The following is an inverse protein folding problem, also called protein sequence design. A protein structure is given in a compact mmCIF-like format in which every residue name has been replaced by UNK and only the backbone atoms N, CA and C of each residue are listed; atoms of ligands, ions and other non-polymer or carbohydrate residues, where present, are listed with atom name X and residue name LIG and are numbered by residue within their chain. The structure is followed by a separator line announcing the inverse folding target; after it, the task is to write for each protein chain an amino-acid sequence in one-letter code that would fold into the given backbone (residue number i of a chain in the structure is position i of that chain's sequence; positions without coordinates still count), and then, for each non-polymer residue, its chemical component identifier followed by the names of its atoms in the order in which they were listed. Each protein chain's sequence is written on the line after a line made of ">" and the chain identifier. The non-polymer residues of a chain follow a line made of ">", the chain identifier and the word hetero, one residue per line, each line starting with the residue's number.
data_IF_119617989742
#
_entry.id   IF_119617989742
#
_cell.length_a   1.000
_cell.length_b   1.000
_cell.length_c   1.000
_cell.angle_alpha   90.00
_cell.angle_beta   90.00
_cell.angle_gamma   90.00
#
_symmetry.space_group_name_H-M   'P 1'
#
loop_
_entity.id
_entity.type
_entity.pdbx_description
1 polymer ?
#
# COMPACT_ATOMS: atom_id res chain seq x y z
N UNK A 1 5.74 12.40 19.87
CA UNK A 1 4.40 12.16 19.12
C UNK A 1 4.73 11.67 17.81
N UNK A 2 4.73 10.82 16.88
CA UNK A 2 4.91 11.08 15.57
C UNK A 2 3.13 11.31 15.20
N UNK A 3 3.14 12.41 14.09
CA UNK A 3 1.84 12.67 13.31
C UNK A 3 2.22 12.10 11.87
N UNK A 4 1.15 10.92 11.46
CA UNK A 4 1.24 10.85 10.32
C UNK A 4 0.96 12.20 9.60
N UNK A 5 2.06 12.55 8.88
CA UNK A 5 1.40 14.04 7.72
C UNK A 5 1.51 13.76 6.07
N UNK A 6 1.37 12.82 6.18
CA UNK A 6 0.83 12.32 4.64
C UNK A 6 -1.17 12.57 3.94
N UNK A 7 -1.26 12.70 2.90
CA UNK A 7 -2.38 12.25 2.06
C UNK A 7 -2.57 11.39 1.42
N UNK A 8 -3.54 10.45 1.36
CA UNK A 8 -3.26 9.44 0.86
C UNK A 8 -4.30 9.25 -0.36
N UNK A 9 -3.97 9.30 -1.37
CA UNK A 9 -5.59 9.34 -2.70
C UNK A 9 -5.75 7.53 -2.88
N UNK A 10 -6.82 7.49 -2.79
CA UNK A 10 -7.10 5.88 -3.18
C UNK A 10 -8.39 6.62 -4.76
N UNK A 11 -7.48 5.54 -5.35
CA UNK A 11 -8.18 4.80 -7.08
C UNK A 11 -8.71 3.83 -6.98
N UNK A 12 -9.84 4.08 -7.39
CA UNK A 12 -10.74 2.39 -7.70
C UNK A 12 -10.43 2.03 -8.71
N UNK A 13 -9.50 1.78 -9.71
CA UNK A 13 -8.62 1.49 -10.56
C UNK A 13 -7.80 0.07 -10.63
N UNK A 14 -7.72 -0.32 -11.32
CA UNK A 14 -6.67 -1.87 -11.83
C UNK A 14 -5.48 -1.04 -11.97
N UNK A 15 -4.11 -1.65 -11.37
CA UNK A 15 -2.77 -1.20 -11.57
C UNK A 15 -2.51 -2.39 -12.78
N UNK A 16 -2.10 -1.57 -13.86
CA UNK A 16 -1.21 -2.28 -14.39
C UNK A 16 1.03 -1.52 -14.05
N UNK A 17 1.53 -2.90 -13.67
CA UNK A 17 2.45 -2.89 -13.51
C UNK A 17 3.73 -2.25 -14.84
N UNK A 18 4.21 -1.35 -15.26
CA UNK A 18 4.69 -1.26 -16.47
C UNK A 18 5.92 -1.95 -16.79
N UNK A 19 6.45 -2.71 -16.13
CA UNK A 19 7.38 -3.38 -16.03
C UNK A 19 7.13 -4.94 -16.50
N UNK A 20 6.18 -5.26 -15.96
CA UNK A 20 5.97 -6.94 -16.10
C UNK A 20 4.63 -7.03 -17.18
N UNK A 21 3.86 -5.99 -16.84
CA UNK A 21 2.55 -6.05 -17.79
C UNK A 21 1.68 -6.29 -17.26
N UNK A 22 1.81 -6.83 -15.72
CA UNK A 22 0.46 -7.87 -14.56
C UNK A 22 -0.21 -6.61 -14.44
N UNK A 23 -1.34 -7.08 -14.33
CA UNK A 23 -2.24 -6.38 -14.09
C UNK A 23 -2.58 -6.63 -11.97
N UNK A 24 -2.45 -5.79 -11.46
CA UNK A 24 -2.48 -6.28 -9.94
C UNK A 24 -3.87 -5.27 -9.50
N UNK A 25 -4.39 -6.40 -8.59
CA UNK A 25 -5.20 -5.92 -7.83
C UNK A 25 -5.26 -4.86 -6.32
N UNK A 26 -4.49 -4.72 -6.29
CA UNK A 26 -3.97 -3.44 -5.73
C UNK A 26 -2.69 -2.73 -5.75
N UNK A 27 -2.22 -1.85 -5.57
CA UNK A 27 -0.80 -0.64 -5.49
C UNK A 27 -0.91 -0.03 -4.64
N UNK A 28 0.46 0.04 -4.12
CA UNK A 28 0.75 1.65 -3.52
C UNK A 28 1.72 2.06 -4.22
N UNK A 29 1.64 3.22 -4.98
CA UNK A 29 2.46 3.90 -5.76
C UNK A 29 3.46 4.30 -4.96
N UNK A 30 5.00 4.18 -5.69
CA UNK A 30 5.72 4.58 -5.07
C UNK A 30 6.76 5.70 -5.06
N UNK A 31 5.77 6.25 -6.30
CA UNK A 31 5.78 8.22 -6.13
C UNK A 31 4.95 9.11 -4.87
N UNK A 32 6.23 9.18 -4.26
CA UNK A 32 5.91 10.25 -3.61
C UNK A 32 6.06 11.79 -3.79
N UNK A 33 4.92 13.02 -3.84
CA UNK A 33 5.07 14.30 -4.02
C UNK A 33 4.89 14.38 -2.79
N UNK A 34 5.44 16.40 -2.52
CA UNK A 34 4.82 16.82 -1.34
C UNK A 34 4.24 17.93 -2.08
N UNK A 35 3.21 18.28 -0.72
CA UNK A 35 2.36 19.62 -1.04
C UNK A 35 2.46 20.54 0.62
N UNK A 36 3.25 21.06 0.77
CA UNK A 36 3.70 22.14 1.45
C UNK A 36 4.34 20.98 2.69
N UNK A 37 3.69 20.97 3.61
CA UNK A 37 4.42 20.11 4.99
C UNK A 37 3.69 18.79 4.29
N UNK A 38 2.68 18.12 3.85
CA UNK A 38 2.61 17.12 3.81
C UNK A 38 2.95 15.97 2.39
N UNK A 39 3.23 15.28 2.53
CA UNK A 39 3.35 13.89 1.66
C UNK A 39 2.36 13.23 0.74
N UNK A 40 2.52 13.38 -0.58
CA UNK A 40 1.26 12.73 -1.24
C UNK A 40 1.55 11.10 -1.60
N UNK A 41 0.32 10.17 -1.37
CA UNK A 41 0.68 9.18 -1.76
C UNK A 41 -0.29 9.02 -2.74
N UNK A 42 -0.39 7.95 -3.46
CA UNK A 42 -1.64 7.26 -4.48
C UNK A 42 -1.23 5.79 -4.09
N UNK A 43 -2.85 5.51 -3.88
CA UNK A 43 -2.97 3.93 -3.44
C UNK A 43 -4.39 3.56 -4.72
N UNK A 44 -3.74 2.64 -5.50
CA UNK A 44 -4.91 1.77 -6.58
C UNK A 44 -5.55 0.43 -5.77
N UNK A 45 -6.59 0.47 -6.38
CA UNK A 45 -7.67 -0.92 -5.39
C UNK A 45 -8.41 -1.51 -6.83
N UNK A 46 -8.02 -2.08 -7.30
CA UNK A 46 -9.16 -2.65 -8.60
C UNK A 46 -10.92 -2.89 -8.09
N UNK A 47 -11.92 -2.39 -9.11
CA UNK A 47 -12.63 -2.81 -8.61
C UNK A 47 -13.53 -4.24 -8.70
N UNK A 48 -13.70 -5.06 -7.62
CA UNK A 48 -13.85 -6.59 -7.75
C UNK A 48 -15.11 -6.47 -7.00
N UNK A 49 -15.53 -7.80 -7.47
CA UNK A 49 -17.03 -7.70 -6.52
C UNK A 49 -16.46 -8.29 -5.26
N UNK A 50 -17.95 -7.91 -3.87
CA UNK A 50 -17.99 -8.71 -2.85
C UNK A 50 -16.97 -8.00 -1.79
N UNK A 51 -15.99 -8.47 -0.67
CA UNK A 51 -15.16 -7.70 0.09
C UNK A 51 -14.19 -7.55 -0.34
N UNK A 52 -13.48 -8.13 -1.49
CA UNK A 52 -12.08 -8.21 -2.16
C UNK A 52 -11.41 -6.87 -2.08
N UNK A 53 -11.83 -5.37 -2.78
CA UNK A 53 -11.66 -4.69 -2.18
C UNK A 53 -11.56 -3.90 -0.95
N UNK A 54 -12.47 -4.17 -0.08
CA UNK A 54 -11.80 -3.89 1.45
C UNK A 54 -10.28 -4.55 2.01
N UNK A 55 -10.38 -5.88 1.71
CA UNK A 55 -8.71 -6.94 1.93
C UNK A 55 -8.22 -5.93 1.22
N UNK A 56 -8.22 -5.35 -0.10
CA UNK A 56 -6.81 -5.37 -0.30
C UNK A 56 -6.75 -3.97 -0.17
N UNK A 57 -7.51 -2.72 0.09
CA UNK A 57 -7.89 -1.92 0.81
C UNK A 57 -6.37 -1.74 1.93
N UNK A 58 -7.19 -2.55 2.84
CA UNK A 58 -6.59 -2.61 4.25
C UNK A 58 -4.87 -2.76 3.91
N UNK A 59 -5.06 -3.94 3.33
CA UNK A 59 -3.47 -4.34 2.87
C UNK A 59 -2.83 -3.14 2.22
N UNK A 60 -3.02 -2.37 1.18
CA UNK A 60 -2.16 -1.31 0.96
C UNK A 60 -2.20 -0.08 1.46
N UNK A 61 -3.11 0.23 2.58
CA UNK A 61 -3.47 1.12 3.27
C UNK A 61 -2.22 0.61 4.77
N UNK A 62 -1.85 -0.10 5.28
CA UNK A 62 -0.47 -0.74 6.23
C UNK A 62 0.54 -0.42 5.10
N UNK A 63 0.61 -0.49 4.16
CA UNK A 63 1.84 0.18 3.23
C UNK A 63 2.69 1.25 2.99
N UNK A 64 1.23 2.41 3.01
CA UNK A 64 0.65 3.95 3.15
C UNK A 64 1.09 4.02 4.17
N UNK A 65 0.75 3.41 5.51
CA UNK A 65 1.20 3.77 6.83
C UNK A 65 3.18 3.39 7.07
N UNK A 66 3.35 2.25 6.57
CA UNK A 66 4.93 2.16 6.43
C UNK A 66 5.83 3.54 6.15
N UNK A 67 5.38 3.81 4.61
CA UNK A 67 5.84 5.21 4.31
C UNK A 67 5.56 6.07 4.95
N UNK A 68 4.51 6.66 5.30
CA UNK A 68 4.29 7.76 6.49
C UNK A 68 4.80 8.09 7.90
N UNK A 69 5.44 6.29 7.97
CA UNK A 69 6.00 6.24 9.46
C UNK A 69 7.62 6.46 9.72
N UNK A 70 8.07 6.37 7.93
CA UNK A 70 9.27 6.49 7.97
C UNK A 70 9.43 8.27 7.19
N UNK A 71 9.67 9.47 8.32
CA UNK A 71 9.42 10.72 7.79
C UNK A 71 10.43 11.17 6.43
N UNK A 72 11.81 10.17 6.58
CA UNK A 72 12.60 11.03 5.89
C UNK A 72 12.29 10.33 4.48
N UNK A 73 11.75 10.20 4.05
CA UNK A 73 11.06 9.15 2.59
C UNK A 73 10.46 9.99 1.99
N UNK A 74 10.85 10.59 1.23
CA UNK A 74 9.91 11.54 0.20
C UNK A 74 10.34 11.68 -1.14
N UNK A 75 10.88 10.83 -1.88
CA UNK A 75 10.98 10.48 -2.88
C UNK A 75 11.01 8.89 -3.35
N UNK A 76 10.60 8.54 -4.54
CA UNK A 76 10.76 7.24 -5.28
C UNK A 76 12.07 5.93 -4.95
N UNK A 77 12.78 6.22 -4.65
CA UNK A 77 14.21 5.72 -4.55
C UNK A 77 14.00 5.62 -2.94
N UNK A 78 13.85 6.61 -2.22
CA UNK A 78 13.54 6.36 -0.42
C UNK A 78 12.45 5.08 -0.58
N UNK A 79 11.32 5.33 -1.20
CA UNK A 79 10.19 4.14 -0.85
C UNK A 79 10.85 2.82 -1.18
N UNK A 80 11.52 2.99 -2.40
CA UNK A 80 12.32 1.36 -2.97
C UNK A 80 13.15 1.05 -1.83
N UNK A 81 14.23 1.86 -1.18
CA UNK A 81 15.00 1.27 -0.27
C UNK A 81 14.33 0.81 0.91
N UNK A 82 12.95 1.86 1.22
CA UNK A 82 12.32 1.66 2.46
C UNK A 82 12.15 -0.11 2.09
N UNK A 83 10.97 -0.15 1.23
CA UNK A 83 10.46 -1.69 1.85
C UNK A 83 11.73 -2.98 0.78
N UNK A 84 12.92 -2.27 0.47
CA UNK A 84 14.00 -3.42 0.24
C UNK A 84 14.44 -4.12 1.81
N UNK A 85 14.26 -2.69 2.87
CA UNK A 85 14.79 -2.85 4.38
C UNK A 85 13.61 -3.42 4.98
N UNK A 86 12.05 -3.46 4.93
CA UNK A 86 11.92 -3.64 6.15
C UNK A 86 10.78 -5.11 5.44
N UNK A 87 10.94 -5.59 4.18
CA UNK A 87 10.13 -6.17 3.68
C UNK A 87 10.47 -7.63 3.18
N UNK A 88 9.84 -8.45 3.24
CA UNK A 88 10.10 -9.94 2.33
C UNK A 88 9.80 -9.74 1.29
N UNK A 89 10.89 -10.31 0.06
CA UNK A 89 10.55 -10.69 -1.21
C UNK A 89 9.98 -11.82 -1.46
N UNK A 90 9.18 -12.08 -2.06
CA UNK A 90 8.46 -13.21 -2.75
C UNK A 90 9.00 -13.87 -3.84
N UNK A 91 8.44 -15.08 -4.55
CA UNK A 91 9.24 -15.57 -5.47
C UNK A 91 8.55 -14.84 -6.76
N UNK A 92 7.43 -13.80 -6.55
CA UNK A 92 7.02 -13.25 -8.01
C UNK A 92 7.84 -11.79 -7.92
N UNK A 93 8.49 -11.43 -7.01
CA UNK A 93 9.43 -10.29 -7.01
C UNK A 93 8.39 -8.97 -6.39
N UNK A 94 7.04 -9.68 -5.46
CA UNK A 94 6.77 -8.36 -4.85
C UNK A 94 7.19 -8.55 -3.93
N UNK A 95 7.58 -6.88 -3.55
CA UNK A 95 8.03 -6.59 -2.11
C UNK A 95 6.95 -6.76 -0.91
N UNK A 96 6.47 -7.73 -0.17
CA UNK A 96 5.53 -7.67 1.03
C UNK A 96 6.33 -7.49 2.42
N UNK A 97 5.42 -7.13 3.49
CA UNK A 97 5.54 -6.42 4.84
C UNK A 97 4.80 -7.67 5.11
N UNK A 98 4.81 -7.77 6.78
CA UNK A 98 4.37 -9.05 7.55
C UNK A 98 3.76 -8.47 8.03
N UNK A 99 3.00 -6.40 8.46
CA UNK A 99 2.74 -5.75 8.61
C UNK A 99 1.24 -6.01 8.00
N UNK A 100 1.40 -5.40 6.48
CA UNK A 100 0.41 -5.43 5.76
C UNK A 100 -0.28 -6.86 5.53
N UNK A 101 0.32 -8.23 5.43
CA UNK A 101 -0.31 -9.84 5.85
C UNK A 101 -1.21 -9.44 6.58
N UNK A 102 -0.34 -9.10 8.24
CA UNK A 102 -1.74 -9.41 9.46
C UNK A 102 -2.99 -8.60 8.81
N UNK A 103 -2.57 -7.23 8.70
CA UNK A 103 -3.71 -6.45 7.93
C UNK A 103 -4.34 -7.04 7.69
N UNK A 104 -4.05 -7.42 6.17
CA UNK A 104 -5.13 -7.91 5.39
C UNK A 104 -6.04 -9.33 6.29
N UNK A 105 -5.43 -10.03 7.00
CA UNK A 105 -5.96 -11.14 7.66
C UNK A 105 -7.13 -10.91 8.98
N UNK A 106 -6.03 -9.71 9.40
CA UNK A 106 -7.66 -9.13 10.67
C UNK A 106 -8.59 -8.17 9.61
N UNK A 107 -8.89 -7.72 8.78
CA UNK A 107 -10.12 -7.41 7.97
C UNK A 107 -11.00 -8.79 7.99
N UNK A 108 -9.81 -9.65 6.79
CA UNK A 108 -10.58 -10.62 6.50
C UNK A 108 -11.34 -11.53 7.63
N UNK A 109 -10.83 -11.65 8.45
CA UNK A 109 -11.28 -12.44 9.81
C UNK A 109 -12.99 -11.67 10.32
N UNK A 110 -12.23 -10.05 10.75
CA UNK A 110 -14.01 -9.37 10.81
C UNK A 110 -14.93 -9.45 9.67
N UNK A 111 -14.72 -9.59 8.57
CA UNK A 111 -15.54 -9.56 7.31
C UNK A 111 -16.23 -11.61 7.56
N UNK A 112 -15.98 -11.41 7.85
CA UNK A 112 -16.05 -13.60 8.01
C UNK A 112 -16.98 -13.36 9.70
N UNK A 113 -16.82 -12.62 10.29
CA UNK A 113 -17.81 -12.97 11.42
C UNK A 113 -19.02 -11.93 11.35
N UNK A 114 -18.97 -11.09 10.05
CA UNK A 114 -20.18 -10.41 9.93
C UNK A 114 -21.55 -11.00 9.55
N UNK A 115 -22.07 -11.22 9.81
CA UNK A 115 -23.48 -11.46 9.33
C UNK A 115 -24.60 -11.05 10.00
#
# INVERSE_FOLDING_TARGET
>A
MSTLNGIVYIYLQQYVDPHTKRVLDGALSHSVTTAGAHRVLQLMVGAAQGDRPIVILAHELRHAIEVLEAPDVSTEDAVDQLFERIGTHSHSGVVETQAALDAERAVRRELSQRD
#
